data_IF_618592357811
#
_entry.id   IF_618592357811
#
_cell.length_a   1.000
_cell.length_b   1.000
_cell.length_c   1.000
_cell.angle_alpha   90.00
_cell.angle_beta   90.00
_cell.angle_gamma   90.00
#
_symmetry.space_group_name_H-M   'P 1'
#
loop_
_entity.id
_entity.type
_entity.pdbx_description
1 polymer ?
#
# COMPACT_ATOMS: atom_id res chain seq x y z
N UNK A 1 -18.16 13.40 2.58
CA UNK A 1 -17.16 14.43 1.69
C UNK A 1 -16.12 13.42 0.63
N UNK A 2 -16.76 14.00 -0.50
CA UNK A 2 -16.19 12.78 -1.64
C UNK A 2 -14.43 12.75 -2.04
N UNK A 3 -14.06 14.26 -1.28
CA UNK A 3 -12.63 14.71 -1.20
C UNK A 3 -11.70 13.92 -0.25
N UNK A 4 -12.30 14.11 1.18
CA UNK A 4 -11.97 13.33 2.36
C UNK A 4 -11.84 11.75 1.96
N UNK A 5 -12.75 11.36 1.36
CA UNK A 5 -13.14 9.72 1.39
C UNK A 5 -12.46 9.35 0.23
N UNK A 6 -11.82 10.42 -0.99
CA UNK A 6 -10.65 10.07 -1.79
C UNK A 6 -9.53 10.12 -1.45
N UNK A 7 -9.18 10.69 -0.52
CA UNK A 7 -7.72 11.06 0.26
C UNK A 7 -7.18 10.05 1.19
N UNK A 8 -8.46 9.42 1.91
CA UNK A 8 -7.97 8.52 3.07
C UNK A 8 -7.96 7.12 2.27
N UNK A 9 -8.88 6.41 0.98
CA UNK A 9 -8.59 5.74 0.34
C UNK A 9 -7.34 5.82 -0.61
N UNK A 10 -6.76 6.65 -1.09
CA UNK A 10 -5.61 7.01 -1.75
C UNK A 10 -4.49 6.79 -0.48
N UNK A 11 -4.81 7.49 0.89
CA UNK A 11 -4.02 7.24 1.84
C UNK A 11 -3.25 5.35 2.05
N UNK A 12 -4.77 4.70 2.03
CA UNK A 12 -4.28 3.37 2.65
C UNK A 12 -3.75 2.81 1.19
N UNK A 13 -4.27 2.76 0.18
CA UNK A 13 -3.78 2.31 -1.35
C UNK A 13 -2.32 2.70 -1.38
N UNK A 14 -1.67 4.15 -1.51
CA UNK A 14 0.11 4.52 -1.40
C UNK A 14 0.40 3.71 -0.20
N UNK A 15 0.33 3.59 1.02
CA UNK A 15 1.01 3.10 2.25
C UNK A 15 1.05 1.69 1.76
N UNK A 16 0.24 0.83 1.42
CA UNK A 16 0.07 -0.55 1.63
C UNK A 16 0.86 -0.75 0.01
N UNK A 17 0.90 -0.25 -0.69
CA UNK A 17 1.55 -0.75 -1.78
C UNK A 17 2.75 -0.46 -2.24
N UNK A 18 2.96 0.86 -1.62
CA UNK A 18 4.59 1.71 -1.39
C UNK A 18 5.17 0.85 -0.46
N UNK A 19 4.74 0.51 1.06
CA UNK A 19 5.47 -0.20 1.91
C UNK A 19 5.84 -1.37 1.34
N UNK A 20 5.23 -2.08 0.76
CA UNK A 20 5.13 -3.53 0.33
C UNK A 20 6.07 -3.46 -0.65
N UNK A 21 6.19 -2.60 -1.76
CA UNK A 21 7.73 -2.61 -2.44
C UNK A 21 8.91 -1.71 -1.74
N UNK A 22 8.93 -0.85 -0.78
CA UNK A 22 10.22 -0.83 -0.17
C UNK A 22 10.62 -2.22 0.56
N UNK A 23 9.63 -2.81 1.69
CA UNK A 23 9.99 -4.05 2.05
C UNK A 23 10.49 -5.48 1.25
N UNK A 24 10.03 -5.52 -0.12
CA UNK A 24 10.74 -6.23 -0.79
C UNK A 24 12.14 -6.08 -1.43
N UNK A 25 12.17 -4.36 -1.90
CA UNK A 25 13.23 -4.41 -2.08
C UNK A 25 14.63 -4.28 -0.93
N UNK A 26 13.82 -3.88 0.29
CA UNK A 26 14.99 -4.41 0.93
C UNK A 26 15.51 -5.97 1.37
N UNK A 27 14.40 -6.97 1.49
CA UNK A 27 14.63 -7.80 1.63
C UNK A 27 15.83 -8.27 0.24
N UNK A 28 15.52 -7.66 -0.97
CA UNK A 28 16.62 -8.08 -2.16
C UNK A 28 17.91 -7.78 -1.83
N UNK A 29 18.17 -6.29 -1.42
CA UNK A 29 18.95 -5.70 -1.23
C UNK A 29 20.24 -6.60 0.52
N UNK A 30 19.88 -7.26 0.95
CA UNK A 30 19.78 -7.75 2.34
C UNK A 30 20.06 -9.39 1.96
N UNK A 31 19.94 -9.53 0.89
CA UNK A 31 19.79 -10.87 0.22
C UNK A 31 19.52 -12.00 0.73
N UNK A 32 19.37 -13.33 0.76
CA UNK A 32 18.61 -14.39 1.82
C UNK A 32 18.68 -14.96 3.00
N UNK A 33 20.05 -14.63 3.40
CA UNK A 33 20.44 -14.97 4.53
C UNK A 33 20.18 -13.66 5.48
N UNK A 34 20.42 -12.61 5.23
CA UNK A 34 19.48 -11.62 6.29
C UNK A 34 18.51 -10.91 5.88
N UNK A 35 17.77 -10.97 4.40
CA UNK A 35 16.47 -10.53 4.05
C UNK A 35 15.79 -10.93 4.21
N UNK A 36 15.98 -12.47 4.49
CA UNK A 36 14.42 -13.56 4.44
C UNK A 36 14.39 -14.50 5.66
N UNK A 37 15.76 -14.47 6.43
CA UNK A 37 15.75 -15.46 7.17
C UNK A 37 15.12 -15.17 8.57
N UNK A 38 14.11 -16.03 9.28
CA UNK A 38 13.48 -16.35 10.09
C UNK A 38 14.14 -15.53 11.51
N UNK A 39 15.44 -15.84 11.90
CA UNK A 39 15.69 -15.03 13.05
C UNK A 39 16.94 -14.21 12.66
N UNK A 40 16.71 -13.44 11.73
CA UNK A 40 17.42 -12.86 11.14
C UNK A 40 17.23 -11.51 12.19
N UNK A 41 18.64 -10.39 12.73
CA UNK A 41 18.34 -9.48 13.48
C UNK A 41 17.84 -8.26 12.56
N UNK A 42 17.44 -8.31 11.63
CA UNK A 42 16.59 -7.31 10.85
C UNK A 42 15.33 -8.03 10.48
N UNK A 43 14.07 -7.79 10.78
CA UNK A 43 12.71 -8.35 10.95
C UNK A 43 11.63 -8.66 9.32
N UNK A 44 12.94 -8.26 8.06
CA UNK A 44 12.50 -8.16 6.71
C UNK A 44 11.68 -8.87 6.46
N UNK A 45 11.68 -10.23 6.87
CA UNK A 45 11.09 -11.25 6.95
C UNK A 45 9.57 -11.35 6.81
N UNK A 46 9.21 -10.56 8.47
CA UNK A 46 7.95 -10.45 9.04
C UNK A 46 7.19 -9.31 8.42
N UNK A 47 7.66 -8.11 8.38
CA UNK A 47 7.33 -6.74 7.65
C UNK A 47 7.02 -7.19 6.21
N UNK A 48 7.78 -8.10 5.76
CA UNK A 48 7.14 -8.35 3.88
C UNK A 48 5.64 -9.10 4.38
N UNK A 49 5.68 -10.33 4.77
CA UNK A 49 4.58 -11.00 4.98
C UNK A 49 3.23 -10.41 5.47
N UNK A 50 3.66 -9.11 6.66
CA UNK A 50 2.49 -8.54 7.25
C UNK A 50 2.14 -7.30 5.84
N UNK A 51 2.73 -6.79 4.95
CA UNK A 51 2.59 -5.70 4.47
C UNK A 51 2.15 -6.78 2.82
N UNK A 52 2.44 -8.18 2.78
CA UNK A 52 2.13 -8.33 1.30
C UNK A 52 0.63 -8.69 1.48
N UNK A 53 -0.12 -8.85 2.86
CA UNK A 53 -1.33 -9.13 3.30
C UNK A 53 -2.62 -7.36 3.24
N UNK A 54 -1.54 -6.53 3.53
CA UNK A 54 -2.16 -5.15 3.19
C UNK A 54 -3.01 -4.41 2.41
N UNK A 55 -2.61 -5.22 0.83
CA UNK A 55 -3.03 -5.02 0.07
C UNK A 55 -4.42 -5.72 0.10
N UNK A 56 -4.39 -6.88 0.83
CA UNK A 56 -5.67 -7.76 0.43
C UNK A 56 -6.93 -7.19 1.51
N UNK A 57 -5.89 -6.36 2.78
CA UNK A 57 -6.95 -6.23 3.71
C UNK A 57 -8.00 -4.91 3.69
N UNK A 58 -9.26 -4.67 3.40
CA UNK A 58 -10.09 -3.82 2.76
C UNK A 58 -9.59 -3.48 1.39
N UNK A 59 -9.13 -5.09 0.33
CA UNK A 59 -9.62 -4.59 -1.02
C UNK A 59 -8.88 -3.91 -1.66
N UNK A 60 -7.76 -3.39 -2.09
CA UNK A 60 -7.26 -2.13 -2.77
C UNK A 60 -8.11 -2.88 -4.16
N UNK A 61 -8.37 -2.73 -5.16
CA UNK A 61 -9.35 -2.90 -6.24
C UNK A 61 -10.83 -2.50 -5.66
N UNK A 62 -11.24 -2.75 -4.73
CA UNK A 62 -12.33 -2.00 -4.33
C UNK A 62 -12.13 -0.81 -3.85
N UNK A 63 -10.96 0.09 -3.22
CA UNK A 63 -11.03 0.96 -3.27
C UNK A 63 -9.99 1.98 -3.77
N UNK A 64 -9.65 1.66 -5.64
CA UNK A 64 -9.03 1.84 -6.63
C UNK A 64 -10.49 1.89 -7.10
N UNK A 65 -12.25 1.40 -7.42
CA UNK A 65 -12.79 1.38 -8.18
C UNK A 65 -13.82 2.63 -7.32
N UNK A 66 -13.90 2.40 -6.26
CA UNK A 66 -14.69 3.55 -5.19
C UNK A 66 -13.91 4.95 -5.41
N UNK A 67 -12.60 5.32 -5.23
CA UNK A 67 -12.24 6.59 -6.03
C UNK A 67 -12.64 6.72 -7.35
N UNK A 68 -12.26 5.89 -8.68
CA UNK A 68 -13.01 6.18 -9.64
C UNK A 68 -14.72 6.51 -9.84
N UNK A 69 -15.21 5.82 -9.16
CA UNK A 69 -16.55 6.60 -8.98
C UNK A 69 -16.62 7.95 -8.10
N UNK A 70 -16.16 8.29 -6.91
CA UNK A 70 -16.08 8.99 -5.92
C UNK A 70 -14.94 10.68 -6.91
N UNK A 71 -14.73 10.45 -7.85
CA UNK A 71 -13.93 11.46 -8.37
C UNK A 71 -14.80 12.47 -9.70
N UNK A 72 -15.97 11.72 -9.59
CA UNK A 72 -17.01 11.98 -10.72
C UNK A 72 -17.82 13.18 -9.84
N UNK A 73 -17.87 12.89 -8.61
CA UNK A 73 -18.65 13.84 -7.43
C UNK A 73 -17.50 14.70 -6.60
N UNK A 74 -16.34 14.70 -7.07
CA UNK A 74 -15.47 15.73 -6.23
C UNK A 74 -15.56 16.51 -7.07
N UNK A 75 -16.39 17.89 -6.01
CA UNK A 75 -16.26 19.12 -6.56
C UNK A 75 -15.07 20.12 -6.71
N UNK A 76 -14.22 19.75 -6.32
CA UNK A 76 -12.64 20.22 -5.76
C UNK A 76 -11.82 20.42 -7.04
N UNK A 77 -12.03 19.49 -7.73
CA UNK A 77 -11.34 19.48 -9.45
C UNK A 77 -12.33 20.13 -10.13
N UNK A 78 -11.59 21.20 -10.91
CA UNK A 78 -12.24 22.19 -11.99
C UNK A 78 -11.44 21.39 -13.30
N UNK A 79 -11.96 21.47 -14.32
CA UNK A 79 -11.17 21.79 -15.74
C UNK A 79 -10.68 22.71 -15.69
N UNK A 80 -9.47 22.82 -16.52
CA UNK A 80 -8.86 24.22 -16.77
C UNK A 80 -8.87 24.44 -18.18
#
# INVERSE_FOLDING_TARGET
MPSVQIHLNTLKLAASELTFRAADRMVQLAGLATGYGAESPLPLERTFRDLRSAALNYSNDRLWTANGTLSWADRAVTLL
#
